data_IF_499469974421
#
_entry.id   IF_499469974421
#
_cell.length_a   1.000
_cell.length_b   1.000
_cell.length_c   1.000
_cell.angle_alpha   90.00
_cell.angle_beta   90.00
_cell.angle_gamma   90.00
#
_symmetry.space_group_name_H-M   'P 1'
#
loop_
_entity.id
_entity.type
_entity.pdbx_description
1 polymer ?
#
# COMPACT_ATOMS: atom_id res chain seq x y z
N UNK A 1 44.21 -21.85 41.04
CA UNK A 1 44.09 -22.43 39.55
C UNK A 1 43.30 -22.42 38.73
N UNK A 2 43.39 -21.90 37.47
CA UNK A 2 41.93 -21.68 36.93
C UNK A 2 42.34 -22.29 35.32
N UNK A 3 40.79 -22.45 35.44
CA UNK A 3 40.54 -23.35 34.03
C UNK A 3 40.34 -22.27 33.32
N UNK A 4 40.96 -21.67 32.10
CA UNK A 4 40.51 -21.33 31.02
C UNK A 4 39.44 -21.91 30.08
N UNK A 5 37.86 -20.92 29.69
CA UNK A 5 37.19 -21.73 28.99
C UNK A 5 37.35 -20.97 27.79
N UNK A 6 38.03 -21.31 26.51
CA UNK A 6 38.02 -21.32 24.89
C UNK A 6 36.59 -21.01 24.44
N UNK A 7 35.74 -19.64 24.91
CA UNK A 7 35.06 -19.19 23.32
C UNK A 7 34.90 -19.52 22.26
N UNK A 8 34.06 -20.91 21.72
CA UNK A 8 34.51 -21.51 20.50
C UNK A 8 33.97 -20.12 19.14
N UNK A 9 34.50 -19.68 18.59
CA UNK A 9 33.68 -18.76 16.77
C UNK A 9 32.70 -19.53 16.61
N UNK A 10 31.61 -18.79 16.47
CA UNK A 10 30.28 -19.44 16.05
C UNK A 10 30.41 -19.18 14.44
N UNK A 11 30.58 -20.91 13.79
CA UNK A 11 30.57 -21.13 12.75
C UNK A 11 29.60 -20.81 12.01
N UNK A 12 29.72 -19.79 10.98
CA UNK A 12 28.99 -19.37 9.80
C UNK A 12 29.50 -20.22 8.41
N UNK A 13 27.83 -21.18 9.05
CA UNK A 13 27.67 -21.80 7.77
C UNK A 13 26.68 -21.20 6.60
N UNK A 14 27.51 -21.26 5.66
CA UNK A 14 27.06 -20.78 4.37
C UNK A 14 25.58 -21.28 4.27
N UNK A 15 24.91 -21.07 3.94
CA UNK A 15 23.90 -22.27 3.26
C UNK A 15 24.32 -22.11 1.85
N UNK A 16 24.87 -22.80 1.30
CA UNK A 16 25.05 -23.35 0.10
C UNK A 16 23.72 -24.43 -0.28
N UNK A 17 23.94 -24.27 -1.27
CA UNK A 17 22.67 -24.97 -2.26
C UNK A 17 21.73 -25.05 -2.43
N UNK A 18 20.72 -24.54 -3.28
CA UNK A 18 19.33 -24.19 -3.95
C UNK A 18 19.25 -25.93 -4.00
N UNK A 19 17.99 -26.73 -3.51
CA UNK A 19 17.37 -27.96 -3.96
C UNK A 19 17.12 -27.82 -5.67
N UNK A 20 17.35 -28.90 -6.02
CA UNK A 20 17.37 -29.35 -7.97
C UNK A 20 15.85 -29.19 -7.75
N UNK A 21 15.31 -28.08 -8.60
CA UNK A 21 13.83 -28.74 -9.47
C UNK A 21 13.19 -29.25 -9.54
N UNK A 22 12.19 -30.14 -9.32
CA UNK A 22 12.20 -31.47 -10.11
C UNK A 22 11.26 -31.18 -11.55
N UNK A 23 11.68 -32.64 -11.81
CA UNK A 23 11.53 -32.53 -13.57
C UNK A 23 10.50 -32.38 -14.21
N UNK A 24 10.08 -31.07 -14.89
CA UNK A 24 8.95 -30.82 -15.46
C UNK A 24 8.06 -29.88 -15.33
N UNK A 25 8.45 -29.12 -14.58
CA UNK A 25 8.27 -27.37 -13.91
C UNK A 25 8.26 -26.61 -15.57
N UNK A 26 7.58 -26.52 -16.00
CA UNK A 26 8.10 -25.23 -16.69
C UNK A 26 8.08 -23.63 -16.53
N UNK A 27 8.87 -23.04 -16.42
CA UNK A 27 8.71 -21.90 -16.17
C UNK A 27 7.25 -21.22 -16.32
N UNK A 28 7.45 -20.23 -15.39
CA UNK A 28 5.43 -19.43 -15.92
C UNK A 28 5.83 -18.65 -16.57
N UNK A 29 6.80 -18.22 -17.67
CA UNK A 29 7.27 -17.23 -18.28
C UNK A 29 8.06 -17.46 -19.13
N UNK A 30 7.47 -17.08 -20.55
CA UNK A 30 7.71 -17.59 -21.79
C UNK A 30 9.51 -18.49 -22.35
N UNK A 31 9.92 -19.36 -23.22
CA UNK A 31 10.24 -20.26 -23.08
C UNK A 31 12.22 -19.92 -23.63
N UNK A 32 12.07 -18.52 -23.48
CA UNK A 32 13.73 -18.41 -23.27
C UNK A 32 14.28 -17.17 -22.20
N UNK A 33 15.68 -16.85 -21.73
CA UNK A 33 15.82 -16.25 -20.73
C UNK A 33 16.05 -15.10 -21.86
N UNK A 34 15.87 -13.64 -21.21
CA UNK A 34 16.14 -12.78 -21.83
C UNK A 34 17.74 -12.26 -22.74
N UNK A 35 18.13 -12.34 -23.59
CA UNK A 35 19.05 -12.54 -23.82
C UNK A 35 20.08 -10.66 -22.96
N UNK A 36 21.36 -10.41 -23.01
CA UNK A 36 21.77 -9.43 -22.23
C UNK A 36 22.15 -8.30 -23.20
N UNK A 37 21.59 -8.52 -24.13
CA UNK A 37 21.34 -7.55 -25.70
C UNK A 37 19.72 -6.97 -24.80
N UNK A 38 18.96 -7.51 -24.81
CA UNK A 38 17.22 -7.15 -24.44
C UNK A 38 17.76 -6.53 -23.01
N UNK A 39 18.02 -7.38 -22.21
CA UNK A 39 18.33 -6.24 -20.79
C UNK A 39 18.59 -5.28 -20.81
N UNK A 40 20.11 -4.92 -21.74
CA UNK A 40 20.66 -3.85 -21.47
C UNK A 40 19.42 -2.77 -22.47
N UNK A 41 18.63 -2.74 -23.78
CA UNK A 41 17.77 -2.30 -24.49
C UNK A 41 16.51 -1.71 -23.04
N UNK A 42 16.06 -2.64 -22.55
CA UNK A 42 15.19 -2.44 -21.24
C UNK A 42 15.83 -1.18 -19.81
N UNK A 43 17.33 -1.24 -20.07
CA UNK A 43 17.71 -0.65 -19.37
C UNK A 43 17.41 0.65 -19.32
N UNK A 44 16.92 1.54 -20.39
CA UNK A 44 16.88 3.10 -20.88
C UNK A 44 15.39 3.39 -20.72
N UNK A 45 14.18 2.18 -20.81
CA UNK A 45 12.98 2.65 -20.36
C UNK A 45 12.84 2.21 -18.51
N UNK A 46 13.80 2.12 -18.20
CA UNK A 46 13.61 1.19 -16.72
C UNK A 46 13.93 2.31 -15.63
N UNK A 47 13.61 3.65 -16.15
CA UNK A 47 13.62 4.57 -14.85
C UNK A 47 11.86 5.12 -14.38
N UNK A 48 10.88 4.47 -15.40
CA UNK A 48 9.38 4.47 -14.58
C UNK A 48 9.10 2.93 -14.80
N UNK A 49 8.82 2.51 -13.36
CA UNK A 49 7.86 1.33 -13.31
C UNK A 49 6.74 1.78 -12.75
N UNK A 50 6.08 1.49 -13.64
CA UNK A 50 3.87 1.63 -13.08
C UNK A 50 3.51 0.64 -13.62
N UNK A 51 3.19 -0.02 -13.20
CA UNK A 51 2.10 -1.21 -13.72
C UNK A 51 1.12 -0.70 -13.88
N UNK A 52 0.30 -1.38 -15.09
CA UNK A 52 -1.15 -1.03 -15.29
C UNK A 52 -1.37 -2.34 -15.72
N UNK A 53 -2.71 -2.79 -14.35
CA UNK A 53 -3.21 -4.34 -14.15
C UNK A 53 -4.38 -4.07 -15.42
N UNK A 54 -4.43 -5.51 -16.01
CA UNK A 54 -5.58 -5.85 -16.45
C UNK A 54 -6.89 -5.03 -16.70
N UNK A 55 -7.81 -4.52 -17.42
CA UNK A 55 -9.08 -3.96 -17.31
C UNK A 55 -8.95 -2.64 -17.00
N UNK A 56 -7.61 -1.98 -16.77
CA UNK A 56 -7.49 -0.50 -15.85
C UNK A 56 -7.59 0.72 -16.99
N UNK A 57 -8.61 1.41 -16.71
CA UNK A 57 -8.31 2.43 -18.07
C UNK A 57 -8.17 3.63 -17.10
N UNK A 58 -6.70 4.77 -17.56
CA UNK A 58 -6.34 5.65 -16.93
C UNK A 58 -7.19 7.08 -17.10
N UNK A 59 -7.27 7.47 -16.00
CA UNK A 59 -7.97 8.56 -15.96
C UNK A 59 -9.68 8.61 -15.67
N UNK A 60 -10.01 7.15 -15.79
CA UNK A 60 -11.39 6.53 -15.30
C UNK A 60 -12.20 6.93 -14.16
N UNK A 61 -11.56 6.02 -13.67
CA UNK A 61 -11.57 6.51 -11.90
C UNK A 61 -11.10 7.50 -11.18
N UNK A 62 -11.50 7.83 -10.29
CA UNK A 62 -10.94 9.32 -9.24
C UNK A 62 -10.28 8.73 -7.90
N UNK A 63 -9.34 9.25 -7.96
CA UNK A 63 -8.86 8.93 -6.34
C UNK A 63 -8.87 10.12 -5.65
N UNK A 64 -9.67 10.01 -4.09
CA UNK A 64 -9.56 10.81 -2.88
C UNK A 64 -8.77 10.63 -2.19
N UNK A 65 -7.56 11.07 -2.36
CA UNK A 65 -6.60 10.67 -0.66
C UNK A 65 -6.83 11.80 0.35
N UNK A 66 -7.18 11.40 1.52
CA UNK A 66 -7.11 11.33 2.62
C UNK A 66 -6.09 11.15 3.88
N UNK A 67 -5.30 12.76 4.16
CA UNK A 67 -4.13 12.05 4.67
C UNK A 67 -4.51 13.24 6.03
N UNK A 68 -3.61 12.91 7.02
CA UNK A 68 -3.97 13.59 8.64
C UNK A 68 -2.58 14.18 8.86
N UNK A 69 -2.31 15.42 9.39
CA UNK A 69 -1.38 16.62 9.74
C UNK A 69 -1.28 16.59 10.96
N UNK A 70 -0.45 17.10 11.70
CA UNK A 70 -0.30 17.00 12.87
C UNK A 70 -0.30 16.21 14.28
N UNK A 71 -1.30 15.56 14.03
CA UNK A 71 -1.85 13.99 14.92
C UNK A 71 -2.43 13.00 14.46
N UNK A 72 -2.31 12.12 15.62
CA UNK A 72 -3.52 10.98 15.08
C UNK A 72 -5.04 11.43 15.33
N UNK A 73 -5.66 10.38 15.15
CA UNK A 73 -7.15 10.13 15.69
C UNK A 73 -8.23 11.88 15.11
N UNK A 74 -7.54 12.24 14.46
CA UNK A 74 -7.90 13.46 13.45
C UNK A 74 -9.83 12.59 12.95
N UNK A 75 -10.08 11.63 13.02
CA UNK A 75 -11.28 11.03 12.50
C UNK A 75 -11.07 10.81 10.54
N UNK A 76 -9.73 10.73 10.08
CA UNK A 76 -9.69 10.19 8.76
C UNK A 76 -10.85 9.41 8.43
N UNK A 77 -10.82 8.25 9.41
CA UNK A 77 -11.84 7.07 8.52
C UNK A 77 -13.70 7.58 8.74
N UNK A 78 -13.63 8.39 9.58
CA UNK A 78 -14.76 8.90 9.72
C UNK A 78 -15.53 10.09 8.63
N UNK A 79 -14.48 10.51 8.36
CA UNK A 79 -14.50 11.40 7.19
C UNK A 79 -14.37 10.72 5.97
N UNK A 80 -13.54 9.79 5.64
CA UNK A 80 -13.46 9.52 4.33
C UNK A 80 -14.65 8.20 4.19
N UNK A 81 -15.33 7.64 5.40
CA UNK A 81 -16.37 7.15 4.81
C UNK A 81 -17.74 7.61 4.89
N UNK A 82 -17.78 8.35 5.53
CA UNK A 82 -18.91 9.53 5.16
C UNK A 82 -19.13 10.36 4.42
N UNK A 83 -18.20 10.83 3.48
CA UNK A 83 -17.40 11.29 2.02
C UNK A 83 -18.40 10.20 0.91
N UNK A 84 -17.79 8.86 1.02
CA UNK A 84 -17.76 7.63 0.24
C UNK A 84 -18.94 7.66 0.37
N UNK A 85 -19.92 7.63 1.68
CA UNK A 85 -21.51 7.40 1.86
C UNK A 85 -22.42 8.20 0.75
N UNK A 86 -22.05 9.73 0.76
CA UNK A 86 -22.33 11.01 0.22
C UNK A 86 -22.41 10.11 -1.67
N UNK A 87 -20.72 10.12 -1.59
CA UNK A 87 -20.73 9.80 -3.02
C UNK A 87 -21.86 8.73 -3.75
N UNK A 88 -21.78 7.46 -2.87
CA UNK A 88 -22.20 6.24 -2.85
C UNK A 88 -23.94 6.78 -3.36
N UNK A 89 -24.36 7.63 -2.48
CA UNK A 89 -25.97 7.65 -1.75
C UNK A 89 -26.14 8.82 -3.25
N UNK A 90 -25.54 9.32 -4.47
CA UNK A 90 -25.50 9.97 -5.69
C UNK A 90 -25.11 8.82 -6.90
N UNK A 91 -25.59 7.44 -6.73
CA UNK A 91 -25.18 6.90 -7.32
C UNK A 91 -23.69 6.34 -8.18
N UNK A 92 -22.62 6.80 -7.46
CA UNK A 92 -21.13 6.41 -8.32
C UNK A 92 -21.03 5.06 -7.16
N UNK A 93 -20.13 4.45 -7.63
CA UNK A 93 -19.54 3.19 -7.11
C UNK A 93 -18.06 3.74 -6.60
N UNK A 94 -18.00 3.14 -5.14
CA UNK A 94 -17.14 3.62 -4.42
C UNK A 94 -16.36 2.69 -3.90
N UNK A 95 -15.05 2.99 -3.68
CA UNK A 95 -13.78 1.85 -2.97
C UNK A 95 -13.04 2.17 -1.74
N UNK A 96 -13.07 1.82 -0.74
CA UNK A 96 -12.38 2.49 -0.03
C UNK A 96 -10.66 1.63 -0.03
N UNK A 97 -10.08 2.18 0.52
CA UNK A 97 -8.99 1.59 1.19
C UNK A 97 -8.06 2.67 1.77
N UNK A 98 -7.20 1.57 2.45
CA UNK A 98 -6.17 1.78 4.21
C UNK A 98 -4.88 1.60 3.61
N UNK A 99 -4.16 2.42 3.96
CA UNK A 99 -2.69 2.60 3.78
C UNK A 99 -2.23 2.22 5.24
N UNK A 100 -1.46 1.58 5.86
CA UNK A 100 -1.09 1.40 7.18
C UNK A 100 0.84 1.32 7.29
N UNK A 101 1.52 2.62 7.75
CA UNK A 101 3.02 2.74 7.54
C UNK A 101 3.61 1.46 8.53
N UNK A 102 3.19 0.33 9.25
CA UNK A 102 3.87 -0.08 9.83
C UNK A 102 3.84 -1.99 8.72
N UNK A 103 4.92 -2.51 9.29
CA UNK A 103 5.48 -3.35 8.76
C UNK A 103 5.03 -4.51 9.41
N UNK A 104 3.73 -5.22 10.09
CA UNK A 104 3.41 -5.96 10.39
C UNK A 104 2.65 -6.07 8.59
N UNK A 105 2.13 -7.39 8.29
CA UNK A 105 1.84 -7.90 7.32
C UNK A 105 0.03 -7.85 7.52
N UNK A 106 -0.45 -8.04 8.73
CA UNK A 106 -2.19 -7.77 9.02
C UNK A 106 -1.80 -7.11 10.48
N UNK A 107 -3.32 -7.00 10.67
CA UNK A 107 -3.28 -6.55 12.31
C UNK A 107 -3.58 -7.45 13.13
N UNK A 108 -3.40 -8.60 13.50
CA UNK A 108 -3.80 -9.61 14.11
C UNK A 108 -2.46 -9.91 15.19
N UNK A 109 -1.13 -8.85 14.65
CA UNK A 109 0.06 -8.69 15.43
C UNK A 109 0.18 -7.67 16.95
N UNK A 110 -1.03 -7.28 16.08
CA UNK A 110 -0.75 -5.26 16.38
C UNK A 110 -1.02 -5.15 18.08
N UNK A 111 -0.65 -4.39 18.85
CA UNK A 111 -1.07 -4.23 20.58
C UNK A 111 -2.45 -3.16 20.10
N UNK A 112 -3.03 -4.13 20.44
CA UNK A 112 -4.74 -3.47 20.68
C UNK A 112 -4.92 -2.41 21.94
N UNK A 113 -4.22 -2.08 22.91
CA UNK A 113 -3.95 -0.77 23.64
C UNK A 113 -3.57 0.40 22.63
N UNK A 114 -3.11 0.64 21.53
CA UNK A 114 -3.03 1.29 20.29
C UNK A 114 -3.80 1.60 18.92
N UNK A 115 -4.12 0.60 18.60
CA UNK A 115 -4.69 0.43 17.76
C UNK A 115 -6.32 -0.03 17.36
N UNK A 116 -6.53 -0.19 18.76
CA UNK A 116 -8.08 -1.21 18.82
C UNK A 116 -7.92 -2.52 18.66
N UNK A 117 -9.19 -3.17 18.98
CA UNK A 117 -9.55 -4.52 18.37
C UNK A 117 -8.68 -5.13 17.04
N UNK A 118 -8.68 -5.98 16.86
CA UNK A 118 -8.67 -6.56 15.42
C UNK A 118 -9.76 -6.71 14.47
N UNK A 119 -10.18 -6.28 13.41
CA UNK A 119 -11.42 -6.40 12.65
C UNK A 119 -10.77 -7.46 11.73
N UNK A 120 -11.93 -8.55 11.79
CA UNK A 120 -11.63 -9.86 10.98
C UNK A 120 -12.76 -9.58 9.76
N UNK A 121 -12.30 -9.42 8.23
CA UNK A 121 -13.44 -9.15 6.85
C UNK A 121 -13.93 -10.69 6.97
N UNK A 122 -14.83 -11.20 6.00
CA UNK A 122 -15.48 -12.29 5.86
C UNK A 122 -14.57 -12.77 4.68
N UNK A 123 -13.37 -12.54 4.35
CA UNK A 123 -12.30 -13.12 3.69
C UNK A 123 -11.69 -14.00 4.30
N UNK A 124 -11.67 -13.53 5.72
CA UNK A 124 -10.34 -13.73 6.80
C UNK A 124 -9.28 -12.78 6.94
N UNK A 125 -9.07 -11.81 6.30
CA UNK A 125 -8.38 -10.63 6.19
C UNK A 125 -8.21 -10.25 7.98
N UNK A 126 -7.37 -10.26 8.62
CA UNK A 126 -7.38 -9.09 9.75
C UNK A 126 -7.12 -8.11 9.61
N UNK A 127 -7.86 -6.81 10.36
CA UNK A 127 -7.51 -5.67 9.65
C UNK A 127 -7.77 -4.32 10.31
N UNK A 128 -7.80 -3.36 10.51
CA UNK A 128 -7.83 -2.41 11.78
C UNK A 128 -9.30 -2.34 11.72
N UNK A 129 -9.43 -1.77 12.90
CA UNK A 129 -11.19 -1.43 12.63
C UNK A 129 -11.63 -0.24 12.29
N UNK A 130 -10.94 0.77 11.22
CA UNK A 130 -11.54 1.48 10.07
C UNK A 130 -12.17 0.87 9.63
N UNK A 131 -11.72 -0.57 9.00
CA UNK A 131 -12.58 -1.34 8.12
C UNK A 131 -13.93 -1.61 8.34
N UNK A 132 -14.09 -1.56 9.76
CA UNK A 132 -15.93 -2.13 9.79
C UNK A 132 -16.71 -1.32 9.92
N UNK A 133 -15.79 0.07 10.42
CA UNK A 133 -16.11 1.69 10.05
C UNK A 133 -16.53 1.62 8.60
N UNK A 134 -15.60 1.30 7.46
CA UNK A 134 -16.13 1.33 5.85
C UNK A 134 -17.24 1.13 5.58
N UNK A 135 -17.33 -0.71 5.90
CA UNK A 135 -18.63 -1.70 6.01
C UNK A 135 -19.44 -1.30 6.18
N UNK A 136 -20.12 -1.07 7.72
CA UNK A 136 -21.14 -0.62 8.51
C UNK A 136 -21.47 0.98 7.87
N UNK A 137 -20.63 1.83 7.40
CA UNK A 137 -21.02 3.43 6.59
C UNK A 137 -21.34 3.00 5.36
N UNK A 138 -21.23 2.26 4.69
CA UNK A 138 -21.59 1.94 3.02
C UNK A 138 -22.10 0.65 2.71
N UNK A 139 -22.47 0.07 3.48
CA UNK A 139 -23.21 -1.09 3.39
C UNK A 139 -22.57 -1.68 2.30
N UNK A 140 -21.90 -2.18 2.37
CA UNK A 140 -20.96 -3.22 1.47
C UNK A 140 -19.93 -4.05 2.00
N UNK A 141 -19.12 -5.18 2.03
CA UNK A 141 -18.46 -6.03 2.18
C UNK A 141 -17.08 -5.52 1.47
N UNK A 142 -16.36 -5.66 2.51
CA UNK A 142 -14.52 -5.27 2.16
C UNK A 142 -13.92 -6.23 2.32
N UNK A 143 -12.25 -6.84 1.51
CA UNK A 143 -11.67 -7.62 1.24
C UNK A 143 -9.96 -7.10 1.32
N UNK A 144 -9.76 -8.03 2.03
CA UNK A 144 -8.26 -7.91 1.94
C UNK A 144 -7.22 -6.76 0.95
N UNK A 145 -8.23 -6.75 -0.30
CA UNK A 145 -7.56 -5.24 -1.28
C UNK A 145 -8.17 -4.18 -1.16
N UNK A 146 -8.55 -4.14 0.32
CA UNK A 146 -9.30 -2.74 0.87
C UNK A 146 -8.38 -2.06 2.09
N UNK A 147 -7.48 -3.21 2.94
CA UNK A 147 -6.56 -2.96 3.71
C UNK A 147 -4.74 -3.25 3.28
N UNK A 148 -4.12 -2.38 3.28
CA UNK A 148 -2.80 -2.50 2.77
C UNK A 148 -1.38 -1.94 3.74
N UNK A 149 -0.68 -2.76 4.29
CA UNK A 149 0.47 -2.46 4.93
C UNK A 149 1.47 -2.02 4.09
N UNK A 150 2.89 -1.48 4.83
CA UNK A 150 4.01 -1.59 4.71
C UNK A 150 4.72 -3.09 4.33
N UNK A 151 4.33 -3.76 5.42
CA UNK A 151 4.68 -4.91 5.12
C UNK A 151 4.43 -5.62 4.26
N UNK A 152 2.82 -5.87 3.65
CA UNK A 152 2.82 -6.38 2.78
C UNK A 152 2.97 -5.96 1.07
N UNK A 153 3.43 -4.78 1.25
CA UNK A 153 4.19 -3.87 0.14
C UNK A 153 5.49 -4.83 -0.30
N UNK A 154 6.64 -4.51 0.95
CA UNK A 154 7.29 -4.96 0.80
C UNK A 154 7.83 -6.11 0.43
N UNK A 155 7.15 -7.14 1.26
CA UNK A 155 6.82 -8.75 1.10
C UNK A 155 6.55 -8.86 -0.42
N UNK A 156 5.90 -8.20 -1.35
CA UNK A 156 5.82 -8.61 -2.68
C UNK A 156 6.54 -8.10 -3.43
N UNK A 157 7.00 -7.09 -3.20
CA UNK A 157 7.90 -6.48 -4.17
C UNK A 157 9.67 -7.57 -3.75
N UNK A 158 9.99 -8.09 -2.70
CA UNK A 158 11.28 -8.62 -2.48
C UNK A 158 10.70 -9.93 -2.72
N UNK A 159 9.25 -10.18 -3.15
CA UNK A 159 9.20 -12.03 -3.47
C UNK A 159 9.09 -11.84 -4.77
N UNK A 160 8.80 -10.49 -5.53
CA UNK A 160 8.78 -11.00 -7.00
C UNK A 160 10.51 -10.55 -7.49
N UNK A 161 11.14 -9.73 -6.45
CA UNK A 161 12.74 -9.41 -6.96
C UNK A 161 12.78 -11.36 -6.86
N UNK A 162 13.12 -11.84 -6.01
CA UNK A 162 13.37 -13.68 -5.61
C UNK A 162 12.94 -14.13 -7.22
N UNK A 163 11.74 -13.91 -7.70
CA UNK A 163 11.57 -14.63 -8.78
C UNK A 163 11.30 -13.98 -10.17
N UNK A 164 12.66 -13.25 -10.32
CA UNK A 164 13.47 -12.66 -11.03
C UNK A 164 12.47 -11.71 -11.92
N UNK A 165 11.09 -11.51 -11.67
CA UNK A 165 10.19 -10.06 -12.22
C UNK A 165 10.76 -8.78 -12.66
N UNK A 166 12.40 -8.61 -11.87
CA UNK A 166 12.62 -7.26 -12.20
C UNK A 166 14.26 -7.59 -12.62
N UNK A 167 14.59 -9.02 -13.20
CA UNK A 167 15.56 -9.36 -13.99
C UNK A 167 16.15 -7.77 -14.78
N UNK A 168 17.77 -7.49 -14.63
CA UNK A 168 18.43 -6.93 -15.08
C UNK A 168 18.26 -4.95 -14.47
N UNK A 169 17.31 -4.73 -12.93
CA UNK A 169 17.29 -3.39 -12.12
C UNK A 169 17.41 -4.11 -11.02
N UNK A 170 17.99 -3.00 -10.75
CA UNK A 170 18.31 -2.56 -9.28
C UNK A 170 16.77 -2.62 -8.62
N UNK A 171 16.31 -2.86 -7.73
CA UNK A 171 15.18 -2.68 -7.28
C UNK A 171 15.48 -2.30 -5.93
N UNK A 172 14.57 -0.64 -6.08
CA UNK A 172 14.38 0.65 -5.40
C UNK A 172 13.11 1.15 -4.77
N UNK A 173 13.15 1.46 -3.86
CA UNK A 173 11.95 2.11 -3.46
C UNK A 173 11.27 3.10 -4.13
N UNK A 174 11.73 3.95 -4.95
CA UNK A 174 11.43 4.73 -6.24
C UNK A 174 12.36 4.35 -7.28
N UNK A 175 11.67 3.00 -8.46
CA UNK A 175 9.98 3.22 -8.66
C UNK A 175 9.20 1.97 -8.64
N UNK A 176 9.93 1.15 -7.38
CA UNK A 176 9.25 -0.07 -7.43
C UNK A 176 8.63 -0.55 -6.38
N UNK A 177 9.17 0.13 -5.56
CA UNK A 177 7.99 0.24 -3.99
C UNK A 177 6.63 1.12 -4.55
N UNK A 178 6.99 2.08 -5.03
CA UNK A 178 6.01 3.27 -5.32
C UNK A 178 5.32 2.58 -6.48
N UNK A 179 5.44 1.45 -7.34
CA UNK A 179 4.90 1.38 -8.36
C UNK A 179 3.73 0.10 -8.10
N UNK A 180 4.64 -0.69 -6.99
CA UNK A 180 3.48 -1.59 -6.08
C UNK A 180 2.30 -0.99 -5.27
N UNK A 181 2.79 -0.03 -5.20
CA UNK A 181 1.28 1.08 -4.25
C UNK A 181 0.68 1.13 -5.36
N UNK A 182 1.03 2.35 -6.38
CA UNK A 182 0.10 2.56 -7.27
C UNK A 182 -1.06 1.32 -8.17
N UNK A 183 0.30 -0.49 -8.50
CA UNK A 183 -0.43 -1.05 -8.79
C UNK A 183 -2.02 -1.83 -8.28
N UNK A 184 -1.65 -1.42 -6.67
CA UNK A 184 -2.91 -1.83 -5.60
C UNK A 184 -4.06 -1.46 -5.67
N UNK A 185 -3.34 -0.13 -6.11
CA UNK A 185 -4.69 1.15 -6.09
C UNK A 185 -5.85 0.85 -7.16
N UNK A 186 -4.48 1.00 -8.51
CA UNK A 186 -5.06 0.69 -9.63
C UNK A 186 -6.02 -0.44 -9.94
N UNK A 187 -5.58 -1.67 -9.19
CA UNK A 187 -6.36 -3.20 -9.19
C UNK A 187 -7.71 -2.64 -8.66
N UNK A 188 -7.91 -2.02 -6.99
CA UNK A 188 -8.98 -2.16 -6.69
C UNK A 188 -9.43 -0.67 -7.17
N UNK A 189 -9.29 0.14 -8.32
CA UNK A 189 -10.45 0.93 -8.87
C UNK A 189 -10.47 -0.13 -10.03
N UNK A 190 -10.00 -1.31 -10.68
CA UNK A 190 -10.99 -2.31 -11.11
C UNK A 190 -11.94 -3.58 -10.60
N UNK A 191 -11.87 -3.90 -9.89
CA UNK A 191 -12.94 -4.59 -8.78
C UNK A 191 -13.29 -4.41 -7.62
N UNK A 192 -13.11 -3.30 -7.07
CA UNK A 192 -12.97 -2.84 -5.82
C UNK A 192 -14.68 -1.99 -5.48
N UNK A 193 -15.54 -1.98 -6.71
CA UNK A 193 -16.54 -1.36 -6.32
C UNK A 193 -17.60 -2.72 -5.74
N UNK A 194 -18.63 -2.46 -5.60
CA UNK A 194 -19.87 -3.23 -5.26
C UNK A 194 -19.87 -4.41 -5.99
N UNK A 195 -19.70 -5.76 -5.54
CA UNK A 195 -19.88 -6.99 -6.26
C UNK A 195 -18.56 -6.96 -6.99
N UNK A 196 -17.80 -6.42 -6.84
CA UNK A 196 -16.03 -6.76 -7.91
C UNK A 196 -16.37 -6.30 -9.29
N UNK A 197 -17.11 -4.87 -9.06
CA UNK A 197 -17.39 -4.01 -9.98
C UNK A 197 -15.97 -2.98 -10.22
N UNK A 198 -15.64 -2.27 -11.52
CA UNK A 198 -15.24 -1.09 -11.15
C UNK A 198 -15.61 0.04 -10.83
N UNK A 199 -14.77 0.69 -9.72
CA UNK A 199 -14.56 1.91 -8.88
C UNK A 199 -15.11 2.90 -9.61
N UNK A 200 -15.92 3.75 -9.36
CA UNK A 200 -15.98 5.62 -10.22
C UNK A 200 -15.08 6.37 -9.26
N UNK A 201 -15.01 5.80 -7.78
CA UNK A 201 -14.30 6.29 -7.09
C UNK A 201 -13.61 6.13 -6.00
N UNK A 202 -11.71 5.83 -5.95
CA UNK A 202 -11.15 5.02 -4.62
C UNK A 202 -11.04 6.27 -3.79
N UNK A 203 -11.30 5.94 -2.62
CA UNK A 203 -10.77 6.69 -1.28
C UNK A 203 -9.46 6.16 -0.76
N UNK A 204 -8.70 6.84 -0.66
CA UNK A 204 -7.63 6.02 -0.58
C UNK A 204 -7.04 6.93 1.27
N UNK A 205 -6.90 6.78 2.11
CA UNK A 205 -6.59 6.80 3.47
C UNK A 205 -5.31 6.33 3.73
N UNK A 206 -4.54 7.54 4.15
CA UNK A 206 -3.25 7.45 4.58
C UNK A 206 -3.31 7.33 6.06
N UNK A 207 -2.64 6.11 6.66
CA UNK A 207 -2.66 5.44 8.18
C UNK A 207 -1.35 6.94 8.56
N UNK A 208 -1.88 7.22 10.05
CA UNK A 208 -0.71 7.92 10.89
C UNK A 208 -0.72 9.75 10.54
N UNK A 209 0.33 10.38 10.05
CA UNK A 209 -0.09 11.48 9.67
C UNK A 209 1.24 11.37 8.69
N UNK A 210 1.17 12.82 8.00
CA UNK A 210 1.64 12.81 6.28
C UNK A 210 3.55 13.55 6.71
N UNK A 211 3.52 13.59 8.46
CA UNK A 211 5.25 13.63 8.36
C UNK A 211 6.01 12.66 9.08
N UNK A 212 4.70 10.81 8.88
CA UNK A 212 5.72 10.08 9.71
C UNK A 212 6.42 9.42 8.24
N UNK A 213 8.06 9.06 8.88
CA UNK A 213 8.64 8.36 7.84
C UNK A 213 8.09 7.33 7.02
N UNK A 214 7.36 6.41 7.51
CA UNK A 214 6.74 5.04 7.24
C UNK A 214 6.11 5.27 6.48
N UNK A 215 5.29 6.38 6.07
CA UNK A 215 4.49 6.93 5.09
C UNK A 215 5.16 7.76 3.91
N UNK A 216 6.65 7.90 4.12
CA UNK A 216 7.11 9.02 2.64
C UNK A 216 7.36 8.03 1.02
N UNK A 217 6.94 6.68 1.27
CA UNK A 217 6.46 6.17 0.13
C UNK A 217 5.37 6.06 -0.16
N UNK A 218 4.40 5.74 0.52
CA UNK A 218 2.81 6.14 -0.07
C UNK A 218 2.44 7.16 -0.24
N UNK A 219 2.78 8.50 0.57
CA UNK A 219 2.98 9.67 -0.03
C UNK A 219 3.36 9.84 -1.27
N UNK A 220 5.14 9.67 -1.69
CA UNK A 220 5.49 9.69 -2.92
C UNK A 220 4.78 8.79 -3.95
N UNK A 221 3.81 7.36 -3.62
CA UNK A 221 3.90 6.74 -4.87
C UNK A 221 2.05 7.63 -5.35
N UNK A 222 1.22 8.13 -4.63
CA UNK A 222 0.00 8.92 -4.57
C UNK A 222 0.52 10.32 -5.13
N UNK A 223 1.78 11.04 -4.95
CA UNK A 223 1.71 11.88 -5.78
C UNK A 223 2.17 11.87 -7.29
N UNK A 224 2.49 10.69 -7.44
CA UNK A 224 3.26 10.12 -8.43
C UNK A 224 1.82 9.22 -9.25
N UNK A 225 1.26 9.18 -8.57
CA UNK A 225 -0.34 8.69 -8.84
C UNK A 225 -1.44 9.77 -10.05
N UNK A 226 -1.14 10.90 -9.10
CA UNK A 226 -1.66 11.81 -9.22
C UNK A 226 -1.31 12.51 -10.48
N UNK A 227 0.29 12.42 -11.06
CA UNK A 227 0.37 12.97 -11.84
C UNK A 227 0.59 12.04 -13.51
N UNK A 228 0.33 10.59 -13.25
CA UNK A 228 0.22 10.10 -14.26
C UNK A 228 -1.37 9.58 -14.69
N UNK A 229 -2.18 9.71 -13.66
CA UNK A 229 -3.74 9.43 -13.89
C UNK A 229 -3.81 11.25 -14.65
N UNK A 230 -3.48 12.04 -14.50
CA UNK A 230 -4.03 13.30 -15.18
C UNK A 230 -4.45 14.05 -14.31
N UNK A 231 -4.49 15.47 -14.91
CA UNK A 231 -5.60 16.81 -13.91
C UNK A 231 -6.51 16.16 -13.91
N UNK A 232 -7.27 16.53 -12.39
CA UNK A 232 -8.95 16.05 -11.90
C UNK A 232 -8.79 14.89 -11.87
N UNK A 233 -7.59 13.66 -11.89
CA UNK A 233 -8.14 12.43 -11.26
C UNK A 233 -7.84 12.19 -9.86
N UNK A 234 -7.02 13.02 -9.30
CA UNK A 234 -6.76 12.78 -7.76
C UNK A 234 -7.27 14.61 -7.21
N UNK A 235 -7.71 14.50 -5.59
CA UNK A 235 -8.21 15.38 -5.22
C UNK A 235 -7.33 14.74 -3.73
N UNK A 236 -6.84 15.56 -2.87
CA UNK A 236 -6.01 15.47 -1.67
C UNK A 236 -6.68 16.34 -0.62
N UNK A 237 -7.36 15.65 0.15
CA UNK A 237 -7.52 15.95 1.55
C UNK A 237 -6.80 15.87 3.13
N UNK A 238 -6.10 16.98 2.97
CA UNK A 238 -5.48 17.13 4.20
C UNK A 238 -6.65 17.56 5.51
N UNK A 239 -6.56 16.84 6.71
CA UNK A 239 -7.51 16.27 7.74
C UNK A 239 -6.34 17.17 8.86
N UNK A 240 -6.24 18.23 9.51
CA UNK A 240 -5.62 19.05 10.38
C UNK A 240 -6.47 19.62 12.06
N UNK A 241 -5.65 19.95 13.06
CA UNK A 241 -5.84 20.13 14.26
C UNK A 241 -5.96 21.52 14.21
N UNK A 242 -6.99 22.30 14.09
CA UNK A 242 -6.61 23.92 14.26
C UNK A 242 -6.69 23.70 15.96
N UNK A 243 -5.23 24.48 16.22
CA UNK A 243 -5.07 25.07 18.11
C UNK A 243 -5.38 26.66 18.29
N UNK A 244 -6.52 26.69 19.05
CA UNK A 244 -6.68 27.92 19.93
C UNK A 244 -6.24 28.13 20.94
N UNK A 245 -5.84 28.47 21.52
CA UNK A 245 -4.69 28.55 22.88
C UNK A 245 -5.35 29.68 23.56
N UNK A 246 -5.89 29.06 24.65
CA UNK A 246 -6.94 30.07 25.14
C UNK A 246 -5.88 31.98 25.59
N UNK A 247 -5.00 31.81 25.54
CA UNK A 247 -3.88 32.83 25.63
C UNK A 247 -3.20 33.72 24.48
N UNK A 248 -3.25 33.05 23.42
CA UNK A 248 -2.92 33.50 22.44
C UNK A 248 -3.73 33.55 20.69
N UNK A 249 -5.01 33.05 20.95
CA UNK A 249 -6.38 33.28 19.84
C UNK A 249 -5.90 32.69 19.23
N UNK A 250 -6.58 32.73 18.11
CA UNK A 250 -6.47 31.90 17.00
C UNK A 250 -5.04 31.93 15.99
N UNK A 251 -4.48 30.27 16.07
CA UNK A 251 -2.68 30.51 15.55
C UNK A 251 -3.07 29.77 14.15
N UNK A 252 -1.80 29.95 13.35
CA UNK A 252 -1.75 29.15 11.93
C UNK A 252 -1.51 28.00 11.75
N UNK A 253 -2.19 26.94 11.14
CA UNK A 253 -1.76 25.30 11.83
C UNK A 253 -0.58 25.32 10.58
N UNK A 254 0.64 24.54 11.53
CA UNK A 254 1.39 24.19 9.82
C UNK A 254 1.42 22.87 9.73
N UNK A 255 1.14 22.26 8.54
CA UNK A 255 1.19 21.37 8.21
C UNK A 255 2.87 20.88 8.18
#
# INVERSE_FOLDING_TARGET
MPHQGRAGSPDIRVLASRPPSPPGASPPYGNQPPSLASTAQTSVETEFYSPIPDGYVKGRTKYVVVIGTVMSGLGKGIFSSSMAKVLKDKGLKVAPIKLEGYLNVDAGTLNPYRHGEVFVLDDGTECDMDLGTYERVLDQNMTGRNYITSGQIFSDVLTRERRGSYLGRDVQMIPHVTGEVKRKLRELAVTGGENGQPADVVFVEVGGTAGDYENGFYIEALRELAFEEGEGSTCFVALTYVIEPKALGEQKSKA
#
